data_IF_473766968100
#
_entry.id   IF_473766968100
#
_cell.length_a   1.000
_cell.length_b   1.000
_cell.length_c   1.000
_cell.angle_alpha   90.00
_cell.angle_beta   90.00
_cell.angle_gamma   90.00
#
_symmetry.space_group_name_H-M   'P 1'
#
loop_
_entity.id
_entity.type
_entity.pdbx_description
1 polymer ?
#
# COMPACT_ATOMS: atom_id res chain seq x y z
N UNK A 1 7.90 -29.64 2.87
CA UNK A 1 7.19 -30.47 2.19
C UNK A 1 6.48 -29.59 0.73
N UNK A 2 6.92 -29.97 -0.08
CA UNK A 2 6.20 -29.16 -1.56
C UNK A 2 4.70 -29.64 -1.56
N UNK A 3 4.19 -28.43 -1.47
CA UNK A 3 2.34 -28.35 -1.47
C UNK A 3 2.27 -28.74 -3.41
N UNK A 4 1.53 -29.39 -3.45
CA UNK A 4 1.00 -29.03 -5.34
C UNK A 4 0.04 -27.89 -5.67
N UNK A 5 0.04 -27.24 -6.80
CA UNK A 5 -0.75 -26.68 -7.04
C UNK A 5 -2.20 -26.53 -6.35
N UNK A 6 -2.59 -27.23 -6.25
CA UNK A 6 -4.58 -27.55 -5.84
C UNK A 6 -4.49 -27.47 -4.40
N UNK A 7 -3.33 -28.57 -3.73
CA UNK A 7 -3.51 -27.79 -2.08
C UNK A 7 -3.05 -26.48 -1.84
N UNK A 8 -1.96 -25.76 -2.33
CA UNK A 8 -1.55 -24.14 -2.65
C UNK A 8 -2.82 -23.35 -2.47
N UNK A 9 -3.78 -23.72 -3.75
CA UNK A 9 -4.73 -22.75 -4.31
C UNK A 9 -5.80 -23.38 -2.92
N UNK A 10 -6.50 -24.40 -2.20
CA UNK A 10 -7.33 -24.51 -1.45
C UNK A 10 -6.65 -24.27 0.10
N UNK A 11 -5.58 -23.88 0.05
CA UNK A 11 -5.23 -23.26 1.49
C UNK A 11 -5.26 -21.88 1.71
N UNK A 12 -4.93 -21.20 0.05
CA UNK A 12 -5.01 -19.91 0.25
C UNK A 12 -6.39 -19.48 0.46
N UNK A 13 -6.97 -19.68 -0.14
CA UNK A 13 -8.43 -19.86 -0.29
C UNK A 13 -9.01 -20.22 1.14
N UNK A 14 -8.56 -20.80 1.74
CA UNK A 14 -8.94 -21.66 3.74
C UNK A 14 -8.70 -20.32 4.40
N UNK A 15 -7.24 -19.72 4.21
CA UNK A 15 -6.68 -18.72 5.06
C UNK A 15 -6.97 -17.49 4.70
N UNK A 16 -7.51 -17.36 3.49
CA UNK A 16 -8.13 -15.83 3.10
C UNK A 16 -9.52 -15.77 3.75
N UNK A 17 -10.52 -16.66 3.60
CA UNK A 17 -12.15 -17.50 3.99
C UNK A 17 -11.63 -16.87 5.85
N UNK A 18 -10.93 -18.02 6.43
CA UNK A 18 -10.39 -17.72 7.71
C UNK A 18 -10.21 -16.32 8.43
N UNK A 19 -9.05 -15.50 7.57
CA UNK A 19 -8.97 -14.42 7.83
C UNK A 19 -9.78 -13.41 7.91
N UNK A 20 -10.73 -13.12 6.52
CA UNK A 20 -12.07 -12.17 5.96
C UNK A 20 -12.94 -12.41 7.25
N UNK A 21 -12.54 -13.95 7.72
CA UNK A 21 -14.04 -14.14 9.11
C UNK A 21 -13.44 -14.06 10.17
N UNK A 22 -12.30 -13.04 10.54
CA UNK A 22 -11.32 -12.83 11.94
C UNK A 22 -11.27 -14.26 12.35
N UNK A 23 -10.67 -15.30 12.24
CA UNK A 23 -9.60 -15.99 12.08
C UNK A 23 -8.61 -16.18 11.69
N UNK A 24 -7.33 -15.59 11.89
CA UNK A 24 -6.35 -15.38 11.78
C UNK A 24 -5.63 -17.12 12.17
N UNK A 25 -5.63 -18.09 11.58
CA UNK A 25 -5.37 -19.23 11.56
C UNK A 25 -3.87 -19.43 11.58
N UNK A 26 -3.22 -18.82 10.27
CA UNK A 26 -2.01 -18.44 10.24
C UNK A 26 -1.21 -17.01 10.01
N UNK A 27 0.36 -17.23 10.08
CA UNK A 27 0.82 -15.60 10.69
C UNK A 27 0.68 -14.80 8.79
N UNK A 28 0.77 -13.75 8.42
CA UNK A 28 0.96 -13.31 7.57
C UNK A 28 2.24 -13.56 6.74
N UNK A 29 3.23 -13.91 7.14
CA UNK A 29 4.32 -14.15 6.73
C UNK A 29 4.34 -15.46 5.96
N UNK A 30 3.77 -16.51 7.10
CA UNK A 30 3.27 -18.04 6.41
C UNK A 30 2.43 -17.89 4.93
N UNK A 31 1.34 -17.30 5.26
CA UNK A 31 0.14 -16.92 4.43
C UNK A 31 1.15 -16.43 3.08
N UNK A 32 2.08 -15.21 3.14
CA UNK A 32 3.06 -14.59 2.06
C UNK A 32 3.76 -15.64 1.30
N UNK A 33 4.35 -16.79 2.67
CA UNK A 33 5.19 -18.14 1.40
C UNK A 33 4.46 -19.02 0.98
N UNK A 34 2.80 -18.85 1.18
CA UNK A 34 2.20 -20.09 0.13
C UNK A 34 1.44 -19.22 -0.88
N UNK A 35 0.98 -17.79 -0.67
CA UNK A 35 1.50 -17.04 -1.83
C UNK A 35 2.49 -17.40 -2.73
N UNK A 36 3.67 -16.80 -2.95
CA UNK A 36 4.99 -17.05 -3.36
C UNK A 36 5.24 -18.48 -3.91
N UNK A 37 4.87 -19.71 -3.36
CA UNK A 37 5.01 -20.63 -3.75
C UNK A 37 4.06 -20.84 -4.80
N UNK A 38 2.75 -20.60 -4.26
CA UNK A 38 1.63 -20.33 -5.91
C UNK A 38 2.28 -20.07 -6.83
N UNK A 39 2.67 -18.62 -6.66
CA UNK A 39 3.52 -17.35 -7.79
C UNK A 39 4.68 -18.34 -8.46
N UNK A 40 4.87 -19.31 -7.78
CA UNK A 40 6.11 -19.92 -8.62
C UNK A 40 5.52 -21.03 -9.26
N UNK A 41 4.74 -22.06 -9.28
CA UNK A 41 4.23 -22.80 -9.70
C UNK A 41 3.10 -22.22 -10.86
N UNK A 42 2.56 -21.49 -10.86
CA UNK A 42 1.11 -20.80 -11.49
C UNK A 42 0.89 -19.46 -11.45
N UNK A 43 1.77 -18.19 -11.70
CA UNK A 43 1.84 -16.74 -11.71
C UNK A 43 0.92 -16.36 -12.29
N UNK A 44 -0.09 -17.00 -13.21
CA UNK A 44 -1.30 -16.35 -13.97
C UNK A 44 -2.47 -16.74 -13.35
N UNK A 45 -2.15 -17.45 -11.81
CA UNK A 45 -3.19 -18.01 -11.08
C UNK A 45 -4.44 -16.53 -10.53
N UNK A 46 -5.73 -16.58 -10.43
CA UNK A 46 -6.44 -15.83 -9.76
C UNK A 46 -6.57 -15.56 -8.89
N UNK A 47 -6.09 -16.13 -7.68
CA UNK A 47 -5.71 -15.96 -6.83
C UNK A 47 -4.81 -15.38 -6.21
N UNK A 48 -3.84 -14.83 -7.21
CA UNK A 48 -2.72 -14.33 -6.95
C UNK A 48 -3.08 -12.11 -7.20
N UNK A 49 -4.31 -12.67 -8.08
CA UNK A 49 -4.65 -11.60 -8.49
C UNK A 49 -5.78 -11.03 -7.76
N UNK A 50 -6.34 -11.59 -6.74
CA UNK A 50 -7.82 -11.47 -5.93
C UNK A 50 -6.96 -10.67 -4.75
N UNK A 51 -6.23 -10.76 -4.31
CA UNK A 51 -5.72 -10.56 -2.51
C UNK A 51 -5.78 -9.37 -2.20
N UNK A 52 -5.79 -8.67 -2.96
CA UNK A 52 -5.73 -7.09 -2.96
C UNK A 52 -7.11 -6.08 -3.02
N UNK A 53 -7.71 -6.11 -2.09
CA UNK A 53 -9.26 -5.21 -2.38
C UNK A 53 -10.41 -5.02 -1.81
N UNK A 54 -10.49 -6.31 -1.05
CA UNK A 54 -11.87 -6.90 -0.24
C UNK A 54 -12.48 -5.68 0.91
N UNK A 55 -11.99 -5.42 1.57
CA UNK A 55 -12.85 -4.07 2.43
C UNK A 55 -13.08 -3.20 1.63
N UNK A 56 -12.22 -2.24 0.61
CA UNK A 56 -12.53 -0.95 -0.29
C UNK A 56 -13.46 -1.72 -1.09
N UNK A 57 -13.35 -2.78 -1.52
CA UNK A 57 -14.37 -3.04 -2.50
C UNK A 57 -15.95 -3.15 -1.55
N UNK A 58 -16.12 -3.51 -0.48
CA UNK A 58 -17.67 -3.92 0.41
C UNK A 58 -17.93 -2.03 0.74
N UNK A 59 -17.01 -1.75 1.41
CA UNK A 59 -17.15 0.10 0.89
C UNK A 59 -17.89 0.49 0.45
N UNK A 60 -17.18 0.55 -1.29
CA UNK A 60 -17.64 0.98 -2.52
C UNK A 60 -18.72 0.55 -3.03
N UNK A 61 -19.18 -0.44 -3.05
CA UNK A 61 -20.53 -1.27 -3.34
C UNK A 61 -21.34 -0.49 -2.74
N UNK A 62 -21.34 -0.51 -1.08
CA UNK A 62 -22.23 0.13 -0.34
C UNK A 62 -22.59 1.69 -0.74
N UNK A 63 -21.51 2.25 -0.89
CA UNK A 63 -21.58 3.15 -1.63
C UNK A 63 -22.14 3.84 -2.98
N UNK A 64 -22.78 2.88 -3.60
CA UNK A 64 -23.14 2.33 -4.93
C UNK A 64 -22.55 2.97 -6.09
N UNK A 65 -21.08 3.19 -6.17
CA UNK A 65 -20.31 3.30 -7.45
C UNK A 65 -20.31 2.52 -8.37
N UNK A 66 -20.11 2.51 -9.56
CA UNK A 66 -20.35 1.99 -10.41
C UNK A 66 -18.60 1.57 -10.77
N UNK A 67 -19.09 -0.27 -11.29
CA UNK A 67 -17.58 -0.88 -11.39
C UNK A 67 -17.70 -0.62 -13.10
N UNK A 68 -16.47 -0.66 -13.16
CA UNK A 68 -15.60 -0.47 -13.97
C UNK A 68 -14.23 -1.18 -14.88
N UNK A 69 -13.76 -1.50 -15.61
CA UNK A 69 -12.67 -1.63 -16.36
C UNK A 69 -11.43 -1.08 -16.38
N UNK A 70 -10.15 -1.14 -15.90
CA UNK A 70 -9.46 -0.63 -16.00
C UNK A 70 -8.43 -0.46 -17.40
N UNK A 71 -8.53 0.50 -18.04
CA UNK A 71 -7.38 0.56 -19.06
C UNK A 71 -6.42 -0.62 -19.22
N UNK A 72 -5.48 -0.74 -18.31
CA UNK A 72 -4.83 -1.22 -18.36
C UNK A 72 -4.92 -1.84 -16.90
N UNK A 73 -4.00 -3.37 -17.21
CA UNK A 73 -4.02 -4.31 -15.19
C UNK A 73 -3.11 -3.35 -14.54
N UNK A 74 -3.94 -2.84 -13.01
CA UNK A 74 -2.87 -2.23 -12.43
C UNK A 74 -2.22 -3.20 -11.61
N UNK A 75 -0.67 -3.30 -12.17
CA UNK A 75 0.14 -4.09 -11.67
C UNK A 75 0.38 -4.36 -10.15
N UNK A 76 0.94 -5.17 -9.57
CA UNK A 76 1.76 -5.47 -8.32
C UNK A 76 2.90 -5.41 -8.92
N UNK A 77 3.97 -4.61 -7.65
CA UNK A 77 5.58 -4.69 -7.96
C UNK A 77 5.92 -5.57 -6.79
N UNK A 78 7.17 -6.81 -7.64
CA UNK A 78 7.75 -7.22 -7.42
C UNK A 78 8.27 -6.67 -5.63
N UNK A 79 8.43 -6.93 -4.66
CA UNK A 79 8.74 -6.50 -3.67
C UNK A 79 10.01 -7.34 -3.16
N UNK A 80 11.42 -6.60 -2.74
CA UNK A 80 12.64 -6.71 -1.91
C UNK A 80 12.10 -6.41 -0.52
N UNK A 81 12.45 -7.49 0.23
CA UNK A 81 11.88 -6.98 1.35
C UNK A 81 13.54 -7.24 2.56
N UNK A 82 14.32 -7.17 2.03
CA UNK A 82 15.85 -6.66 2.26
C UNK A 82 16.75 -6.14 1.16
N UNK A 83 17.79 -5.46 1.93
CA UNK A 83 18.34 -4.98 0.96
C UNK A 83 19.20 -6.32 0.09
N UNK A 84 19.67 -6.91 0.96
CA UNK A 84 20.39 -8.34 0.30
C UNK A 84 19.45 -8.85 -1.29
N UNK A 85 18.04 -9.18 -0.76
CA UNK A 85 17.13 -9.19 -1.98
C UNK A 85 17.02 -8.02 -3.09
N UNK A 86 17.24 -6.76 -3.06
CA UNK A 86 17.57 -5.80 -3.70
C UNK A 86 19.07 -6.05 -4.91
N UNK A 87 19.75 -6.23 -3.80
CA UNK A 87 21.26 -6.21 -4.23
C UNK A 87 21.18 -7.53 -5.18
N UNK A 88 20.90 -8.59 -5.01
CA UNK A 88 20.48 -9.62 -6.04
C UNK A 88 19.73 -9.72 -7.27
N UNK A 89 18.82 -8.27 -7.16
CA UNK A 89 17.69 -8.18 -8.19
C UNK A 89 18.58 -7.14 -9.00
N UNK A 90 19.71 -5.82 -8.54
CA UNK A 90 20.55 -5.17 -9.07
C UNK A 90 21.41 -5.84 -10.14
N UNK A 91 21.86 -6.65 -9.24
CA UNK A 91 23.29 -7.84 -10.27
C UNK A 91 22.40 -8.29 -11.26
N UNK A 92 20.99 -8.81 -11.43
CA UNK A 92 20.22 -9.08 -13.08
C UNK A 92 20.45 -7.90 -13.79
N UNK A 93 20.09 -6.59 -13.17
CA UNK A 93 19.66 -5.19 -13.86
C UNK A 93 21.12 -4.11 -13.19
N UNK A 94 21.85 -4.29 -14.17
CA UNK A 94 23.11 -3.38 -14.25
C UNK A 94 22.81 -2.16 -15.21
N UNK A 95 22.01 -1.33 -14.80
CA UNK A 95 20.99 -0.15 -15.81
C UNK A 95 21.31 1.27 -14.89
N UNK A 96 20.92 2.40 -15.35
CA UNK A 96 20.83 3.46 -14.84
C UNK A 96 19.57 3.60 -14.24
N UNK A 97 19.09 3.79 -12.96
CA UNK A 97 17.50 3.44 -12.16
C UNK A 97 17.03 4.62 -12.17
N UNK A 98 15.65 4.64 -12.50
CA UNK A 98 14.61 6.06 -12.13
C UNK A 98 14.04 4.98 -10.24
N UNK A 99 14.09 5.84 -9.57
CA UNK A 99 13.86 5.85 -8.28
C UNK A 99 13.17 7.03 -7.56
N UNK A 100 12.25 6.40 -7.09
CA UNK A 100 10.81 7.44 -6.01
C UNK A 100 10.63 6.87 -5.17
N UNK A 101 10.28 7.86 -4.48
CA UNK A 101 9.35 7.49 -2.95
C UNK A 101 8.49 6.51 -3.71
N UNK A 102 7.81 5.70 -2.66
CA UNK A 102 6.71 4.87 -2.46
C UNK A 102 5.53 5.30 -1.51
N UNK A 103 4.71 5.76 -2.21
CA UNK A 103 3.70 6.99 -1.40
C UNK A 103 2.73 5.63 -1.01
N UNK A 104 2.69 6.06 0.09
CA UNK A 104 1.09 4.74 1.44
C UNK A 104 -0.12 5.76 1.53
N UNK A 105 -0.67 6.10 0.36
CA UNK A 105 -2.13 6.26 0.41
C UNK A 105 -3.31 5.23 -0.41
N UNK A 106 -4.39 6.16 -1.27
CA UNK A 106 -5.46 5.35 -2.05
C UNK A 106 -4.97 5.34 -3.63
N UNK A 107 -5.19 4.12 -4.10
CA UNK A 107 -4.40 3.96 -5.64
C UNK A 107 -5.40 4.04 -6.59
N UNK A 108 -5.27 5.25 -7.43
CA UNK A 108 -6.47 5.17 -8.46
C UNK A 108 -5.54 5.81 -9.69
N UNK A 109 -6.55 5.61 -10.77
CA UNK A 109 -6.15 5.40 -11.96
C UNK A 109 -7.06 6.74 -12.63
N UNK A 110 -6.69 7.75 -13.08
CA UNK A 110 -7.45 9.10 -13.54
C UNK A 110 -7.55 8.80 -15.18
N UNK A 111 -8.65 8.74 -16.16
CA UNK A 111 -8.98 8.52 -17.10
C UNK A 111 -9.10 9.60 -17.90
N UNK A 112 -8.09 10.34 -19.31
CA UNK A 112 -8.67 11.15 -19.61
C UNK A 112 -9.24 10.94 -20.89
N UNK A 113 -9.81 11.51 -21.43
CA UNK A 113 -10.52 11.59 -23.04
C UNK A 113 -10.28 12.93 -23.84
N UNK A 114 -9.59 12.81 -24.83
CA UNK A 114 -9.72 14.00 -25.40
C UNK A 114 -8.97 15.51 -24.73
N UNK A 115 -7.91 14.93 -23.77
CA UNK A 115 -7.41 15.51 -22.64
C UNK A 115 -8.35 15.77 -21.22
N UNK A 116 -9.71 15.59 -21.31
CA UNK A 116 -10.66 16.05 -20.42
C UNK A 116 -10.78 14.85 -19.61
N UNK A 117 -10.60 15.28 -17.75
CA UNK A 117 -10.84 13.78 -16.80
C UNK A 117 -12.54 13.12 -17.17
N UNK A 118 -12.60 12.04 -17.46
CA UNK A 118 -13.81 11.58 -17.38
C UNK A 118 -13.90 10.18 -16.75
N UNK A 119 -12.89 9.76 -16.24
CA UNK A 119 -13.02 9.10 -14.99
C UNK A 119 -12.10 8.76 -13.53
N UNK A 120 -12.15 8.44 -12.61
CA UNK A 120 -11.19 8.64 -11.54
C UNK A 120 -11.59 6.84 -10.94
N UNK A 121 -10.97 5.73 -11.11
CA UNK A 121 -11.01 4.62 -11.04
C UNK A 121 -10.29 4.46 -9.67
N UNK A 122 -10.89 3.59 -8.36
CA UNK A 122 -10.13 3.05 -7.38
C UNK A 122 -9.08 1.35 -7.87
N UNK A 123 -8.39 0.95 -7.04
CA UNK A 123 -7.73 -0.04 -7.37
C UNK A 123 -8.15 -1.01 -7.55
N UNK A 124 -9.54 -1.37 -6.88
CA UNK A 124 -10.05 -2.75 -6.64
C UNK A 124 -9.66 -3.83 -6.64
N UNK A 125 -9.57 -4.93 -7.43
CA UNK A 125 -9.08 -5.95 -7.70
C UNK A 125 -7.73 -5.83 -9.06
N UNK A 126 -7.32 -4.71 -9.27
CA UNK A 126 -6.74 -4.60 -10.24
C UNK A 126 -6.80 -5.10 -12.06
N UNK A 127 -7.80 -5.25 -12.29
CA UNK A 127 -8.66 -5.20 -13.39
C UNK A 127 -10.06 -4.54 -13.47
N UNK A 128 -10.73 -4.63 -12.10
CA UNK A 128 -11.90 -3.81 -11.71
C UNK A 128 -12.13 -3.35 -10.92
N UNK A 129 -12.40 -2.01 -10.67
CA UNK A 129 -12.69 -0.93 -10.25
C UNK A 129 -13.51 0.03 -9.81
N UNK A 130 -13.61 0.84 -9.05
CA UNK A 130 -14.71 1.60 -8.77
C UNK A 130 -14.28 2.98 -9.48
N UNK A 131 -15.67 3.61 -10.45
CA UNK A 131 -15.42 5.12 -10.84
C UNK A 131 -15.88 5.78 -9.81
N UNK A 132 -15.14 6.67 -9.22
CA UNK A 132 -15.04 7.96 -8.12
C UNK A 132 -15.24 9.31 -8.74
N UNK A 133 -15.62 9.04 -9.98
CA UNK A 133 -15.64 10.39 -11.19
C UNK A 133 -16.78 11.32 -10.14
N UNK A 134 -17.65 11.42 -9.47
CA UNK A 134 -18.52 12.25 -8.63
C UNK A 134 -17.31 13.03 -7.96
N UNK A 135 -16.93 12.84 -7.04
CA UNK A 135 -15.26 13.12 -6.43
C UNK A 135 -14.49 13.86 -6.77
N UNK A 136 -14.15 14.21 -7.91
CA UNK A 136 -13.05 14.22 -8.65
C UNK A 136 -13.20 16.20 -8.55
N UNK A 137 -14.66 16.42 -8.66
CA UNK A 137 -14.52 18.10 -8.42
C UNK A 137 -14.25 18.48 -6.78
N UNK A 138 -14.36 17.91 -5.91
CA UNK A 138 -13.41 18.28 -4.63
C UNK A 138 -11.72 18.12 -4.51
N UNK A 139 -11.35 17.27 -5.31
CA UNK A 139 -10.12 17.18 -5.32
C UNK A 139 -9.09 18.05 -6.18
N UNK A 140 -7.83 18.53 -5.92
CA UNK A 140 -7.04 19.54 -6.44
C UNK A 140 -6.04 18.27 -7.32
N UNK A 141 -6.87 18.19 -8.73
CA UNK A 141 -6.09 17.44 -9.64
C UNK A 141 -6.75 17.92 -11.05
N UNK A 142 -5.99 17.85 -12.28
CA UNK A 142 -5.89 18.78 -13.23
C UNK A 142 -6.90 18.46 -14.23
N UNK A 143 -8.11 18.82 -14.48
CA UNK A 143 -9.62 18.46 -15.19
C UNK A 143 -9.46 18.54 -16.71
N UNK A 144 -8.65 19.08 -16.75
CA UNK A 144 -8.00 19.50 -18.53
C UNK A 144 -6.44 19.41 -19.12
N UNK A 145 -6.28 18.13 -19.31
CA UNK A 145 -4.52 18.22 -19.90
C UNK A 145 -3.93 19.17 -21.23
N UNK A 146 -4.95 19.71 -21.83
CA UNK A 146 -4.49 20.14 -23.13
C UNK A 146 -4.32 19.70 -23.86
N UNK A 147 -3.93 18.22 -24.06
CA UNK A 147 -3.97 17.28 -25.03
C UNK A 147 -5.01 16.64 -25.85
N UNK A 148 -4.95 16.07 -27.02
CA UNK A 148 -5.69 15.21 -27.61
C UNK A 148 -5.68 13.88 -27.68
N UNK A 149 -4.42 13.42 -27.03
CA UNK A 149 -4.20 11.91 -27.06
C UNK A 149 -5.81 11.41 -25.60
N UNK A 150 -6.02 10.20 -25.96
CA UNK A 150 -6.67 9.69 -24.86
C UNK A 150 -5.33 8.86 -23.87
N UNK A 151 -5.57 9.30 -22.16
CA UNK A 151 -4.47 8.62 -21.50
C UNK A 151 -4.89 8.21 -20.38
N UNK A 152 -4.46 7.28 -19.79
CA UNK A 152 -4.72 6.98 -18.49
C UNK A 152 -3.22 7.12 -17.65
N UNK A 153 -3.66 8.10 -15.90
CA UNK A 153 -2.71 8.24 -14.79
C UNK A 153 -2.61 7.97 -13.98
N UNK A 154 -1.54 7.40 -13.40
CA UNK A 154 -1.93 6.34 -12.25
C UNK A 154 -1.22 7.49 -10.98
N UNK A 155 -1.58 7.22 -9.99
CA UNK A 155 -1.36 7.57 -8.70
C UNK A 155 -1.63 7.24 -7.17
N UNK A 156 -1.64 7.89 -6.65
CA UNK A 156 -1.85 7.67 -4.82
C UNK A 156 -2.55 9.15 -4.13
N UNK A 157 -3.93 8.88 -3.97
CA UNK A 157 -4.24 10.07 -3.23
C UNK A 157 -3.86 10.02 -1.55
N UNK A 158 -3.60 11.24 -1.18
CA UNK A 158 -2.93 10.88 0.69
C UNK A 158 -3.22 12.37 0.80
N UNK A 159 -3.63 12.11 2.30
CA UNK A 159 -4.05 13.36 2.91
C UNK A 159 -2.52 13.69 3.82
N UNK A 160 -2.16 14.79 3.94
CA UNK A 160 -1.49 15.03 4.68
C UNK A 160 -1.41 14.78 6.67
N UNK A 161 -0.49 14.84 7.02
CA UNK A 161 -0.37 14.52 8.41
C UNK A 161 -0.75 15.89 9.16
N UNK A 162 -0.73 17.12 8.82
CA UNK A 162 -0.70 18.69 8.82
C UNK A 162 -2.55 18.44 8.94
N UNK A 163 -3.10 18.26 7.49
CA UNK A 163 -4.38 18.57 7.14
C UNK A 163 -5.19 17.43 8.28
N UNK A 164 -4.55 16.27 8.30
CA UNK A 164 -5.51 15.30 9.12
C UNK A 164 -5.75 15.84 10.81
N UNK A 165 -4.89 16.21 10.75
CA UNK A 165 -4.36 16.56 12.25
C UNK A 165 -5.41 18.36 12.76
N UNK A 166 -5.61 18.82 11.55
CA UNK A 166 -6.43 20.54 11.24
C UNK A 166 -8.00 20.30 11.30
N UNK A 167 -8.62 19.00 11.06
CA UNK A 167 -10.12 18.89 10.45
C UNK A 167 -10.63 18.08 11.49
N UNK A 168 -11.77 18.43 12.28
CA UNK A 168 -12.56 17.85 13.27
C UNK A 168 -13.06 16.90 12.85
N UNK A 169 -13.51 16.54 11.56
CA UNK A 169 -13.91 15.30 10.96
C UNK A 169 -13.44 14.21 11.18
N UNK A 170 -12.08 13.91 11.37
CA UNK A 170 -11.24 12.84 11.73
C UNK A 170 -10.64 12.96 12.88
N UNK A 171 -11.23 13.13 14.24
CA UNK A 171 -10.80 13.14 15.20
C UNK A 171 -11.24 11.76 15.64
N UNK A 172 -10.78 10.53 16.54
CA UNK A 172 -10.85 9.37 16.77
C UNK A 172 -10.39 8.02 15.35
N UNK A 173 -10.36 9.18 14.21
CA UNK A 173 -9.45 8.06 13.42
C UNK A 173 -8.21 7.83 13.20
N UNK A 174 -7.39 6.69 12.98
CA UNK A 174 -6.08 6.30 14.10
C UNK A 174 -4.77 7.09 12.87
N UNK A 175 -5.25 7.41 11.63
CA UNK A 175 -4.05 7.69 10.75
C UNK A 175 -4.52 8.40 9.46
N UNK A 176 -3.89 9.62 8.36
CA UNK A 176 -4.40 9.95 7.10
C UNK A 176 -4.84 8.95 6.24
N UNK A 177 -4.13 7.55 6.15
CA UNK A 177 -4.57 7.21 4.67
C UNK A 177 -5.95 6.32 5.13
N UNK A 178 -6.27 6.13 6.58
CA UNK A 178 -7.89 5.60 6.73
C UNK A 178 -9.02 6.78 6.34
N UNK A 179 -8.09 8.34 6.93
CA UNK A 179 -9.05 9.34 6.95
C UNK A 179 -9.47 9.56 5.41
N UNK A 180 -8.33 9.38 4.24
CA UNK A 180 -8.40 9.75 3.20
C UNK A 180 -9.20 8.57 2.06
N UNK A 181 -8.64 7.34 2.80
CA UNK A 181 -10.03 6.08 2.20
C UNK A 181 -11.27 6.71 2.56
N UNK A 182 -11.61 6.67 4.12
CA UNK A 182 -12.83 6.56 4.21
C UNK A 182 -13.49 8.11 2.90
N UNK A 183 -12.91 9.17 2.88
CA UNK A 183 -13.61 10.34 2.23
C UNK A 183 -13.89 9.55 0.56
N UNK A 184 -12.89 8.79 0.02
CA UNK A 184 -12.80 8.61 -1.18
C UNK A 184 -14.00 7.18 -1.47
N UNK A 185 -14.22 6.71 -0.55
CA UNK A 185 -15.21 5.61 -0.58
C UNK A 185 -16.48 5.97 0.08
N UNK A 186 -16.50 7.80 0.79
CA UNK A 186 -17.61 7.45 1.22
C UNK A 186 -18.83 8.26 -0.25
N UNK A 187 -19.96 7.98 -0.26
CA UNK A 187 -20.95 8.40 -1.65
C UNK A 187 -20.94 10.15 -1.35
N UNK A 188 -20.95 10.67 -2.59
CA UNK A 188 -20.91 12.64 -2.98
C UNK A 188 -22.08 13.32 -1.97
N UNK A 189 -23.14 12.15 -2.49
CA UNK A 189 -24.40 12.74 -1.07
C UNK A 189 -24.34 12.87 0.32
N UNK A 190 -23.36 11.68 0.73
CA UNK A 190 -22.90 11.72 2.55
C UNK A 190 -21.82 12.66 3.04
N UNK A 191 -21.41 13.19 1.84
CA UNK A 191 -20.00 14.04 2.39
C UNK A 191 -20.23 15.48 2.73
N UNK A 192 -19.87 15.96 4.42
CA UNK A 192 -20.75 16.92 4.89
C UNK A 192 -19.41 18.17 4.25
N UNK A 193 -19.51 19.61 5.08
CA UNK A 193 -18.76 20.57 3.79
C UNK A 193 -17.53 20.62 4.82
N UNK A 194 -17.29 19.98 5.91
CA UNK A 194 -15.89 19.83 6.16
C UNK A 194 -15.21 19.39 5.59
N UNK A 195 -15.77 17.66 4.86
CA UNK A 195 -14.80 16.52 4.44
C UNK A 195 -14.79 17.35 3.09
N UNK A 196 -15.47 17.70 2.48
CA UNK A 196 -15.26 18.40 0.58
C UNK A 196 -14.19 19.25 1.15
N UNK A 197 -14.37 20.10 2.04
CA UNK A 197 -13.35 20.99 2.27
C UNK A 197 -11.48 20.33 2.54
N UNK A 198 -11.85 19.17 3.67
CA UNK A 198 -10.16 18.00 3.34
C UNK A 198 -9.87 17.02 1.95
N UNK A 199 -11.06 17.31 1.32
CA UNK A 199 -11.00 16.98 0.03
C UNK A 199 -9.64 17.11 -0.72
N UNK A 200 -9.87 18.79 -0.54
CA UNK A 200 -9.19 19.87 -1.50
C UNK A 200 -7.66 19.49 -1.12
N UNK A 201 -7.38 19.28 0.21
CA UNK A 201 -6.27 19.12 0.56
C UNK A 201 -5.33 17.94 0.49
N UNK A 202 -5.98 16.88 -0.33
CA UNK A 202 -5.88 15.55 -0.98
C UNK A 202 -4.80 15.87 -1.91
N UNK A 203 -3.42 15.44 -1.87
CA UNK A 203 -2.57 15.51 -3.02
C UNK A 203 -2.68 14.10 -3.72
N UNK A 204 -2.99 14.21 -4.87
CA UNK A 204 -2.58 13.14 -6.16
C UNK A 204 -1.02 12.92 -6.32
N UNK A 205 -0.40 12.16 -5.94
CA UNK A 205 1.40 11.54 -6.60
C UNK A 205 0.99 10.65 -7.77
N UNK A 206 1.29 11.50 -8.72
CA UNK A 206 1.03 10.82 -10.47
C UNK A 206 3.00 9.99 -10.51
N UNK A 207 2.69 8.41 -10.42
CA UNK A 207 3.94 8.23 -10.85
C UNK A 207 3.95 7.29 -12.31
N UNK A 208 2.48 7.10 -12.74
CA UNK A 208 2.56 6.61 -14.51
C UNK A 208 1.65 6.78 -15.40
N UNK A 209 1.85 7.19 -16.25
CA UNK A 209 1.09 7.21 -17.41
C UNK A 209 1.00 6.52 -19.02
N UNK A 210 -0.14 6.00 -19.39
CA UNK A 210 -0.42 4.92 -19.90
C UNK A 210 -1.46 5.66 -21.61
N UNK A 211 -0.97 5.23 -22.48
CA UNK A 211 -1.70 6.00 -23.61
C UNK A 211 -0.29 6.66 -24.62
N UNK A 212 0.87 6.92 -23.93
CA UNK A 212 1.89 7.81 -24.74
C UNK A 212 3.12 6.67 -24.59
N UNK A 213 3.80 6.57 -25.76
CA UNK A 213 5.08 6.44 -25.73
C UNK A 213 5.99 7.02 -24.96
N UNK A 214 6.74 6.50 -24.08
CA UNK A 214 8.02 7.81 -23.52
C UNK A 214 9.26 7.01 -24.00
N UNK A 215 10.77 7.46 -23.90
CA UNK A 215 12.05 6.86 -23.76
C UNK A 215 12.88 6.45 -22.49
N UNK A 216 12.13 7.01 -21.35
CA UNK A 216 12.77 7.00 -20.16
C UNK A 216 11.61 6.87 -19.08
N UNK A 217 12.02 6.10 -18.33
CA UNK A 217 10.86 6.16 -17.03
C UNK A 217 10.84 7.43 -16.58
N UNK A 218 12.17 8.45 -16.51
CA UNK A 218 12.18 9.44 -15.98
C UNK A 218 11.34 10.95 -17.03
N UNK A 219 11.10 10.20 -18.34
CA UNK A 219 9.84 11.48 -19.23
C UNK A 219 9.05 11.24 -18.54
N UNK A 220 8.53 10.18 -17.89
CA UNK A 220 7.17 10.04 -17.45
C UNK A 220 6.74 11.07 -16.20
N UNK A 221 7.51 11.22 -15.34
CA UNK A 221 7.15 12.51 -14.11
C UNK A 221 7.69 13.63 -14.80
N UNK A 222 8.57 13.86 -15.94
CA UNK A 222 8.90 14.81 -16.29
C UNK A 222 7.46 15.62 -16.68
N UNK A 223 7.11 14.50 -17.59
CA UNK A 223 5.48 14.87 -18.43
C UNK A 223 4.21 15.43 -17.31
N UNK A 224 4.61 14.83 -16.72
CA UNK A 224 3.44 14.97 -15.36
C UNK A 224 3.49 15.77 -14.49
N UNK A 225 4.82 16.31 -14.36
CA UNK A 225 5.47 17.84 -13.45
C UNK A 225 4.36 18.78 -14.83
N UNK A 226 4.79 18.65 -16.35
CA UNK A 226 4.42 19.61 -17.20
C UNK A 226 2.82 19.75 -17.19
N UNK A 227 2.25 18.67 -16.98
CA UNK A 227 0.95 18.66 -16.82
C UNK A 227 0.35 19.09 -15.63
N UNK A 228 0.72 19.63 -14.62
CA UNK A 228 0.92 20.18 -13.35
C UNK A 228 0.18 18.85 -12.22
N UNK A 229 0.37 17.83 -12.23
CA UNK A 229 1.04 17.25 -11.33
C UNK A 229 1.71 16.80 -10.31
N UNK A 230 1.53 16.81 -9.19
CA UNK A 230 2.75 16.27 -8.17
C UNK A 230 3.01 14.90 -8.61
N UNK A 231 4.58 14.74 -8.20
CA UNK A 231 5.14 13.61 -8.61
C UNK A 231 5.48 13.10 -7.00
N UNK A 232 5.67 11.97 -6.63
CA UNK A 232 6.56 11.77 -5.90
C UNK A 232 8.11 12.50 -5.81
N UNK A 233 8.80 12.06 -4.56
CA UNK A 233 10.14 12.32 -4.54
C UNK A 233 11.08 11.52 -5.16
N UNK A 234 12.12 12.08 -6.18
CA UNK A 234 12.50 10.75 -7.18
C UNK A 234 14.07 11.49 -7.46
N UNK A 235 14.50 10.36 -7.46
CA UNK A 235 16.23 10.13 -8.21
C UNK A 235 16.53 10.03 -9.39
N UNK A 236 17.47 10.32 -10.46
CA UNK A 236 17.87 8.88 -11.18
C UNK A 236 19.65 9.02 -10.13
N UNK A 237 19.45 7.12 -10.39
CA UNK A 237 20.78 6.50 -9.71
C UNK A 237 21.43 5.80 -10.81
N UNK A 238 22.89 5.96 -10.38
CA UNK A 238 23.43 5.01 -11.42
C UNK A 238 24.76 3.86 -11.12
N UNK A 239 23.92 3.96 -9.77
CA UNK A 239 24.51 2.46 -9.10
C UNK A 239 23.50 1.97 -7.65
N UNK A 240 23.85 0.63 -7.20
CA UNK A 240 23.12 0.52 -6.29
C UNK A 240 23.13 1.48 -4.85
N UNK A 241 24.72 1.90 -5.05
CA UNK A 241 24.96 2.58 -3.27
C UNK A 241 23.96 3.61 -3.52
N UNK A 242 23.85 4.02 -4.79
CA UNK A 242 22.91 5.61 -4.63
C UNK A 242 21.64 5.71 -4.29
N UNK A 243 21.03 3.79 -4.77
CA UNK A 243 19.55 4.08 -4.31
C UNK A 243 19.66 3.83 -2.72
N UNK A 244 20.42 2.90 -2.61
CA UNK A 244 20.08 2.82 -0.88
C UNK A 244 20.46 4.09 -0.55
N UNK A 245 21.60 5.18 -0.37
CA UNK A 245 21.40 6.58 -0.31
C UNK A 245 20.33 7.14 0.04
N UNK A 246 19.90 7.29 -1.26
CA UNK A 246 18.17 7.55 -1.47
C UNK A 246 17.13 6.95 -0.59
N UNK A 247 17.02 6.00 -0.54
CA UNK A 247 16.58 5.23 0.83
C UNK A 247 16.42 5.37 2.08
N UNK A 248 18.00 5.64 2.80
CA UNK A 248 18.08 6.28 4.17
C UNK A 248 17.72 7.95 4.03
N UNK A 249 17.64 8.25 3.07
CA UNK A 249 17.34 9.95 3.14
C UNK A 249 16.20 10.29 3.62
N UNK A 250 15.13 9.26 2.33
CA UNK A 250 13.94 9.19 3.17
C UNK A 250 13.80 8.81 4.20
N UNK A 251 13.90 7.55 4.78
CA UNK A 251 13.61 6.72 5.69
C UNK A 251 14.21 7.78 6.78
N UNK A 252 15.06 8.81 7.12
CA UNK A 252 15.59 9.67 8.05
C UNK A 252 13.84 10.73 8.74
N UNK A 253 13.35 10.66 7.78
CA UNK A 253 12.33 11.83 8.28
C UNK A 253 10.58 10.88 8.21
N UNK A 254 10.72 9.54 8.54
CA UNK A 254 9.85 8.60 8.56
C UNK A 254 9.53 8.50 10.28
N UNK A 255 8.28 8.43 10.49
CA UNK A 255 7.83 8.82 11.82
C UNK A 255 7.93 10.02 12.55
N UNK A 256 8.83 11.15 11.98
CA UNK A 256 8.78 12.53 12.67
C UNK A 256 7.61 12.86 12.48
N UNK A 257 8.02 14.51 13.22
CA UNK A 257 7.09 14.96 12.64
C UNK A 257 7.50 16.18 11.40
N UNK A 258 8.34 16.07 10.56
CA UNK A 258 8.96 16.34 9.43
C UNK A 258 8.26 15.33 8.15
N UNK A 259 7.90 14.33 8.62
CA UNK A 259 6.50 13.26 7.59
C UNK A 259 5.31 13.95 7.14
N UNK A 260 5.47 14.85 6.40
CA UNK A 260 4.29 15.50 5.92
C UNK A 260 2.86 13.97 5.19
N UNK A 261 3.44 13.33 4.57
CA UNK A 261 2.80 11.84 3.58
C UNK A 261 3.52 11.03 3.39
N UNK A 262 3.10 10.10 3.84
CA UNK A 262 3.54 8.93 4.34
C UNK A 262 4.23 7.98 2.88
N UNK A 263 5.26 7.40 3.72
CA UNK A 263 5.94 6.59 2.60
C UNK A 263 6.37 5.40 2.69
N UNK A 264 6.16 4.24 2.35
CA UNK A 264 6.51 2.93 2.95
C UNK A 264 7.92 2.06 2.43
N UNK A 265 8.61 2.90 1.23
CA UNK A 265 9.94 2.59 0.97
C UNK A 265 10.08 3.50 -0.15
N UNK A 266 10.76 3.07 -1.20
CA UNK A 266 11.24 3.42 -3.08
C UNK A 266 10.73 2.28 -3.82
N UNK A 267 10.20 2.95 -4.70
CA UNK A 267 10.01 1.82 -6.16
C UNK A 267 11.32 2.19 -6.69
N UNK A 268 12.28 1.45 -7.35
CA UNK A 268 13.11 1.24 -8.59
C UNK A 268 12.65 0.80 -9.80
N UNK A 269 12.86 1.71 -10.58
CA UNK A 269 12.26 1.24 -11.98
C UNK A 269 14.28 1.15 -12.95
N UNK A 270 14.00 0.08 -13.80
CA UNK A 270 15.13 0.55 -14.83
C UNK A 270 14.87 1.90 -15.76
N UNK A 271 15.25 3.14 -15.64
CA UNK A 271 15.25 4.11 -16.49
C UNK A 271 15.66 3.78 -17.78
N UNK A 272 14.40 2.94 -18.30
CA UNK A 272 13.75 2.46 -19.52
C UNK A 272 12.66 2.26 -19.56
N UNK A 273 11.92 2.62 -20.83
CA UNK A 273 10.86 2.52 -20.85
C UNK A 273 10.26 1.61 -21.39
N UNK A 274 9.34 0.43 -21.30
CA UNK A 274 9.11 -0.84 -22.50
C UNK A 274 7.59 -1.06 -22.25
N UNK A 275 6.83 -0.08 -23.25
CA UNK A 275 5.56 -0.67 -23.69
C UNK A 275 4.78 -1.87 -22.99
N UNK A 276 6.09 -3.12 -23.40
CA UNK A 276 4.55 -4.41 -23.30
C UNK A 276 5.29 -4.62 -21.73
N UNK A 277 6.50 -4.04 -20.94
CA UNK A 277 6.28 -4.60 -19.70
C UNK A 277 5.55 -3.96 -18.66
N UNK A 278 4.76 -2.73 -19.42
CA UNK A 278 3.85 -2.07 -19.15
C UNK A 278 2.66 -2.54 -18.63
N UNK A 279 2.35 -3.35 -19.95
CA UNK A 279 0.84 -4.58 -19.95
C UNK A 279 1.12 -5.75 -18.77
N UNK A 280 2.79 -5.77 -18.41
CA UNK A 280 2.39 -7.30 -17.37
C UNK A 280 1.69 -7.01 -15.94
N UNK A 281 1.33 -7.78 -15.47
CA UNK A 281 0.60 -7.72 -13.92
C UNK A 281 2.03 -7.55 -13.09
N UNK A 282 3.03 -7.77 -13.09
CA UNK A 282 4.23 -8.04 -12.29
C UNK A 282 5.27 -7.39 -13.31
N UNK A 283 5.37 -6.26 -13.36
CA UNK A 283 6.79 -5.31 -13.66
C UNK A 283 8.29 -5.95 -13.75
N UNK A 284 8.46 -6.89 -14.40
CA UNK A 284 9.85 -7.20 -14.52
C UNK A 284 11.38 -5.88 -14.38
N UNK A 285 10.76 -5.04 -15.05
CA UNK A 285 11.97 -3.83 -14.91
C UNK A 285 11.43 -2.92 -13.67
N UNK A 286 10.80 -3.25 -12.57
CA UNK A 286 10.34 -2.88 -11.30
C UNK A 286 10.35 -3.67 -10.20
N UNK A 287 11.04 -2.64 -8.72
CA UNK A 287 11.06 -3.52 -8.04
C UNK A 287 10.26 -2.55 -6.34
N UNK A 288 9.98 -2.40 -5.47
CA UNK A 288 9.12 -2.14 -4.35
C UNK A 288 10.64 -2.43 -3.21
N UNK A 289 11.50 -1.54 -2.99
CA UNK A 289 12.19 -2.08 -1.80
C UNK A 289 11.42 -1.46 -0.13
N UNK A 290 11.24 -1.89 0.12
CA UNK A 290 10.62 -1.32 1.39
C UNK A 290 11.03 -1.14 2.58
N UNK A 291 11.13 0.01 3.51
CA UNK A 291 11.54 0.24 4.70
C UNK A 291 11.75 -0.49 5.51
N UNK A 292 12.77 -0.86 6.09
CA UNK A 292 12.62 -1.78 7.93
C UNK A 292 11.76 -1.71 8.44
N UNK A 293 11.03 -2.92 9.00
CA UNK A 293 9.93 -2.40 10.23
C UNK A 293 10.71 -1.55 11.24
N UNK A 294 9.81 -0.78 12.08
CA UNK A 294 10.41 0.00 12.67
C UNK A 294 9.78 -0.95 14.24
N UNK A 295 11.05 -1.70 14.96
CA UNK A 295 10.64 -2.55 15.97
C UNK A 295 10.73 -1.88 17.17
N UNK A 296 9.78 -1.95 17.87
CA UNK A 296 10.03 -1.64 19.70
C UNK A 296 9.80 -2.64 20.66
N UNK A 297 10.59 -2.58 21.99
CA UNK A 297 10.18 -3.42 23.16
C UNK A 297 9.67 -2.94 24.10
N UNK A 298 8.80 -3.74 24.56
CA UNK A 298 7.90 -3.71 25.49
C UNK A 298 7.79 -4.55 26.64
N UNK A 299 7.12 -4.68 27.64
CA UNK A 299 6.62 -5.74 28.65
C UNK A 299 5.06 -5.96 28.58
N UNK A 300 4.76 -6.99 28.17
CA UNK A 300 3.31 -7.67 28.73
C UNK A 300 3.05 -7.26 29.70
N UNK A 301 1.58 -6.56 30.08
CA UNK A 301 1.00 -6.40 31.30
C UNK A 301 0.06 -7.39 31.40
N UNK A 302 -0.63 -7.56 30.54
CA UNK A 302 -1.61 -8.42 30.46
C UNK A 302 -2.41 -8.97 29.17
N UNK A 303 -3.35 -10.06 29.03
CA UNK A 303 -3.54 -10.54 27.24
C UNK A 303 -4.64 -10.20 27.81
N UNK A 304 -5.48 -9.66 27.08
CA UNK A 304 -7.19 -9.62 26.98
C UNK A 304 -7.40 -10.58 25.55
N UNK A 305 -9.14 -10.86 25.98
CA UNK A 305 -9.34 -11.83 24.92
C UNK A 305 -10.68 -11.44 23.74
N UNK A 306 -10.42 -10.34 22.61
CA UNK A 306 -11.32 -9.68 21.70
C UNK A 306 -12.01 -10.75 21.07
N UNK A 307 -13.33 -10.64 21.62
CA UNK A 307 -14.53 -11.24 21.18
C UNK A 307 -14.72 -10.74 19.55
N UNK A 308 -14.21 -11.46 17.85
CA UNK A 308 -14.39 -10.93 16.79
C UNK A 308 -15.24 -12.09 16.07
N UNK A 309 -16.93 -12.03 16.07
CA UNK A 309 -17.97 -13.08 15.71
C UNK A 309 -17.65 -14.21 16.65
N UNK A 310 -17.35 -15.23 16.22
CA UNK A 310 -17.39 -16.43 17.15
C UNK A 310 -15.97 -16.57 17.20
N UNK A 311 -15.06 -15.92 17.10
CA UNK A 311 -13.58 -16.02 17.74
C UNK A 311 -13.30 -15.08 18.70
N UNK A 312 -11.96 -15.63 19.37
CA UNK A 312 -11.61 -14.99 20.48
C UNK A 312 -9.78 -14.42 19.94
N UNK A 313 -9.64 -13.61 19.78
CA UNK A 313 -8.43 -12.82 19.13
C UNK A 313 -7.65 -12.43 20.64
N UNK A 314 -6.69 -12.91 20.97
CA UNK A 314 -5.64 -12.26 21.80
C UNK A 314 -4.67 -11.35 21.98
N UNK A 315 -5.00 -10.43 22.55
CA UNK A 315 -4.27 -8.35 22.10
C UNK A 315 -3.57 -8.55 23.68
N UNK A 316 -2.31 -8.44 23.37
CA UNK A 316 -1.55 -8.51 24.67
C UNK A 316 -1.83 -6.13 24.96
N UNK A 317 -1.59 -6.56 26.23
CA UNK A 317 -1.79 -5.08 26.51
C UNK A 317 -0.34 -4.82 27.30
N UNK A 318 0.32 -3.96 26.79
CA UNK A 318 1.99 -3.87 27.03
C UNK A 318 1.79 -2.40 27.83
N UNK A 319 3.36 -2.34 28.44
CA UNK A 319 4.30 -1.16 28.68
C UNK A 319 3.82 0.05 27.35
N UNK A 320 3.24 1.01 27.43
CA UNK A 320 3.51 2.02 26.12
C UNK A 320 5.02 2.13 26.15
N UNK A 321 5.32 2.42 24.66
CA UNK A 321 6.21 2.43 23.52
C UNK A 321 5.69 3.04 22.23
N UNK A 322 7.07 3.97 21.75
CA UNK A 322 6.60 4.69 20.83
C UNK A 322 7.22 3.61 19.60
N UNK A 323 6.48 4.07 18.45
CA UNK A 323 6.51 2.85 17.01
C UNK A 323 5.80 3.71 16.02
N UNK A 324 6.41 4.36 15.52
CA UNK A 324 6.78 4.94 13.71
C UNK A 324 5.33 6.02 14.14
N UNK A 325 5.79 6.98 15.00
CA UNK A 325 5.26 8.52 15.27
C UNK A 325 3.92 8.02 15.94
N UNK A 326 3.67 6.73 16.79
CA UNK A 326 2.38 6.57 17.80
C UNK A 326 2.77 5.69 19.00
N UNK A 327 2.02 6.20 19.90
CA UNK A 327 2.33 5.49 21.24
C UNK A 327 1.55 4.31 21.40
N UNK A 328 2.05 2.81 20.73
CA UNK A 328 1.63 1.75 21.02
C UNK A 328 1.61 1.34 22.89
N UNK A 329 0.34 0.68 22.85
CA UNK A 329 -0.27 0.19 24.09
C UNK A 329 -1.01 -1.32 24.26
N UNK A 330 -1.02 -1.52 22.83
CA UNK A 330 -1.79 -3.00 22.65
C UNK A 330 -1.10 -3.66 21.50
N UNK A 331 -0.91 -5.17 21.52
CA UNK A 331 -0.35 -5.64 19.99
C UNK A 331 -1.09 -7.03 19.89
N UNK A 332 -1.28 -7.22 18.59
CA UNK A 332 -1.91 -8.45 18.43
C UNK A 332 -1.23 -10.08 18.95
N UNK A 333 -1.64 -10.99 19.63
CA UNK A 333 -0.84 -11.90 19.65
C UNK A 333 -0.88 -13.52 18.75
N UNK A 334 -2.09 -13.08 17.75
CA UNK A 334 -2.68 -13.79 16.43
C UNK A 334 -4.09 -14.93 17.08
N UNK A 335 -3.12 -15.91 17.49
CA UNK A 335 -3.29 -16.78 18.46
C UNK A 335 -3.08 -18.03 19.40
N UNK A 336 -3.86 -18.90 20.15
CA UNK A 336 -3.10 -19.23 21.24
C UNK A 336 -1.98 -19.95 20.52
N UNK A 337 -2.05 -20.67 19.16
CA UNK A 337 -0.87 -21.63 18.59
C UNK A 337 0.23 -20.62 18.77
N UNK A 338 0.48 -19.41 18.53
CA UNK A 338 1.51 -18.75 18.22
C UNK A 338 2.17 -18.18 19.82
N UNK A 339 0.77 -17.64 20.41
CA UNK A 339 1.83 -17.43 22.06
C UNK A 339 2.44 -18.79 22.47
N UNK A 340 2.11 -20.43 22.03
CA UNK A 340 2.71 -21.39 23.23
C UNK A 340 3.93 -21.47 21.81
N UNK A 341 4.01 -21.15 20.62
CA UNK A 341 4.98 -20.89 19.74
C UNK A 341 6.22 -20.36 20.62
N UNK A 342 5.97 -18.87 20.45
CA UNK A 342 6.58 -17.62 20.94
C UNK A 342 7.20 -18.06 22.11
N UNK A 343 6.57 -19.13 23.56
CA UNK A 343 6.48 -18.94 25.21
C UNK A 343 6.26 -17.88 25.90
N UNK A 344 5.35 -16.83 24.78
CA UNK A 344 4.75 -15.93 25.66
C UNK A 344 3.70 -15.66 26.78
N UNK A 345 4.32 -14.98 27.82
CA UNK A 345 3.37 -15.23 29.32
C UNK A 345 3.10 -13.45 29.27
N UNK A 346 2.38 -13.36 30.30
CA UNK A 346 2.13 -11.61 31.07
C UNK A 346 3.44 -11.51 31.93
N UNK A 347 3.98 -10.37 32.13
CA UNK A 347 5.52 -10.42 32.31
C UNK A 347 6.90 -10.06 31.67
N UNK A 348 6.77 -10.72 30.26
CA UNK A 348 7.85 -10.96 29.24
C UNK A 348 8.04 -9.94 28.57
N UNK A 349 9.14 -9.58 28.11
CA UNK A 349 9.70 -8.06 27.17
C UNK A 349 9.92 -9.23 25.90
N UNK A 350 8.85 -8.29 25.17
CA UNK A 350 8.83 -8.74 23.50
C UNK A 350 9.31 -7.59 22.31
N UNK A 351 9.64 -7.74 21.45
CA UNK A 351 9.43 -7.42 20.32
C UNK A 351 8.31 -7.59 19.58
N UNK A 352 8.26 -5.92 19.10
CA UNK A 352 7.05 -5.63 18.53
C UNK A 352 7.02 -4.61 17.45
N UNK A 353 6.53 -4.83 15.99
CA UNK A 353 6.35 -4.35 14.93
C UNK A 353 5.13 -4.03 14.17
N UNK A 354 4.84 -2.77 13.60
CA UNK A 354 3.88 -2.69 13.22
C UNK A 354 3.76 -3.25 11.34
N UNK A 355 2.70 -4.26 11.24
CA UNK A 355 2.77 -5.26 10.14
C UNK A 355 1.71 -4.09 9.66
N UNK A 356 2.29 -4.06 8.21
CA UNK A 356 1.60 -3.06 7.35
C UNK A 356 1.38 -1.80 7.83
N UNK A 357 2.37 -1.01 8.61
CA UNK A 357 1.90 0.05 9.08
C UNK A 357 1.21 0.55 9.76
N UNK A 358 0.02 -0.50 10.57
CA UNK A 358 -1.23 0.11 11.32
C UNK A 358 -1.30 -0.89 12.23
N UNK A 359 -1.20 -2.33 12.10
CA UNK A 359 -1.35 -3.27 13.44
C UNK A 359 -0.21 -3.62 14.42
N UNK A 360 0.07 -2.83 15.68
CA UNK A 360 0.76 -4.07 16.38
C UNK A 360 1.05 -5.73 16.29
N UNK A 361 1.95 -5.88 16.08
CA UNK A 361 2.01 -7.68 16.46
C UNK A 361 3.14 -7.73 16.99
N UNK A 362 3.29 -8.68 17.68
CA UNK A 362 4.10 -9.53 19.11
C UNK A 362 5.42 -9.97 17.88
N UNK A 363 6.54 -9.50 17.59
CA UNK A 363 7.65 -10.74 16.68
C UNK A 363 8.06 -11.93 17.72
N UNK A 364 8.70 -11.54 18.15
CA UNK A 364 9.44 -12.48 19.33
C UNK A 364 9.71 -12.02 20.74
N UNK A 365 9.91 -12.80 21.93
CA UNK A 365 10.57 -12.80 23.12
C UNK A 365 11.53 -12.06 23.21
N UNK A 366 11.96 -11.32 23.56
CA UNK A 366 13.37 -10.75 24.15
C UNK A 366 14.06 -11.75 25.24
N UNK A 367 15.19 -12.31 24.63
CA UNK A 367 15.74 -13.32 25.52
C UNK A 367 16.24 -12.65 26.75
#
# INVERSE_FOLDING_TARGET
MEYTKEELIEKIKYYADAYYSGREEISDADYDTLIEQLRVLDPENELIAGLAGDEDEAEANAAGYRKVDHILTTGTLSKCMTVEAFKEWSDKHPVQYHVSAKEDGCSMELVYRNGKLVQMISRGNGYIGFDKIPLAKYLNIPQNLGITKDISIRGEFELSNSAFKSHKVFEGLKNPRNAGSGLLNKKESDLTAEEKEAMKEMKFFAYDVRGIDFKQKADIFAFLLERGFTVPENRICNSYDEVLAFREELAKVRGTDEEEYAIDGIVIFENVYDAEDQKEKIQKRAVALKFDLMIGEGTILDIEWSLNGSYLTPIAIMTPMQLDGTTVTRAKLCNLSIINKLGIKIGDKVRVAKMGEIIPKILCKVA
#
